data_IF_405557914319
#
_entry.id   IF_405557914319
#
_cell.length_a   1.000
_cell.length_b   1.000
_cell.length_c   1.000
_cell.angle_alpha   90.00
_cell.angle_beta   90.00
_cell.angle_gamma   90.00
#
_symmetry.space_group_name_H-M   'P 1'
#
loop_
_entity.id
_entity.type
_entity.pdbx_description
1 polymer ?
#
# COMPACT_ATOMS: atom_id res chain seq x y z
N UNK A 1 -13.44 59.77 -0.40
CA UNK A 1 -12.94 59.09 0.45
C UNK A 1 -12.60 58.03 0.53
N UNK A 2 -10.90 57.77 0.18
CA UNK A 2 -10.08 57.41 -0.27
C UNK A 2 -9.10 56.55 1.02
N UNK A 3 -9.81 56.58 2.22
CA UNK A 3 -9.20 56.52 3.64
C UNK A 3 -9.59 54.94 3.80
N UNK A 4 -10.73 54.02 3.21
CA UNK A 4 -11.18 52.59 3.41
C UNK A 4 -10.21 51.94 2.56
N UNK A 5 -9.65 51.98 1.11
CA UNK A 5 -8.90 51.09 0.62
C UNK A 5 -7.81 50.37 1.22
N UNK A 6 -7.17 51.37 2.37
CA UNK A 6 -5.87 51.18 2.68
C UNK A 6 -5.77 49.63 3.47
N UNK A 7 -6.96 49.47 4.31
CA UNK A 7 -6.70 48.55 5.59
C UNK A 7 -7.37 47.48 5.25
N UNK A 8 -7.31 46.65 3.93
CA UNK A 8 -7.32 45.77 3.69
C UNK A 8 -6.10 45.17 2.49
N UNK A 9 -4.90 45.72 2.99
CA UNK A 9 -3.78 45.32 2.21
C UNK A 9 -2.84 44.64 3.22
N UNK A 10 -3.29 44.77 4.54
CA UNK A 10 -2.63 43.71 5.62
C UNK A 10 -2.89 42.97 6.10
N UNK A 11 -3.69 42.09 5.21
CA UNK A 11 -3.71 40.60 5.81
C UNK A 11 -3.28 39.22 5.17
N UNK A 12 -1.71 39.60 4.38
CA UNK A 12 -1.31 38.81 4.50
C UNK A 12 -0.38 37.99 5.01
N UNK A 13 -0.46 37.10 6.05
CA UNK A 13 0.27 36.44 7.25
C UNK A 13 0.56 34.95 6.53
N UNK A 14 1.78 34.95 5.99
CA UNK A 14 2.77 34.12 5.76
C UNK A 14 1.96 32.84 6.55
N UNK A 15 1.71 31.80 5.02
CA UNK A 15 2.06 30.45 5.68
C UNK A 15 3.55 30.19 5.22
N UNK A 16 4.57 29.91 6.35
CA UNK A 16 5.76 29.20 6.50
C UNK A 16 5.36 27.32 6.23
N UNK A 17 5.90 27.04 5.23
CA UNK A 17 5.82 25.33 5.05
C UNK A 17 7.27 24.53 5.87
N UNK A 18 6.67 24.19 7.04
CA UNK A 18 7.33 23.48 7.79
C UNK A 18 7.86 22.11 7.44
N UNK A 19 8.93 21.92 6.32
CA UNK A 19 9.51 20.87 5.90
C UNK A 19 9.85 19.50 7.37
N UNK A 20 9.02 18.78 7.30
CA UNK A 20 9.12 17.91 8.16
C UNK A 20 10.32 16.79 7.88
N UNK A 21 11.03 17.20 8.53
CA UNK A 21 12.39 16.42 8.66
C UNK A 21 12.12 14.65 9.23
N UNK A 22 12.65 13.69 9.53
CA UNK A 22 12.15 12.43 9.40
C UNK A 22 13.67 11.88 10.25
N UNK A 23 14.12 11.89 11.62
CA UNK A 23 14.94 11.31 11.88
C UNK A 23 14.76 9.74 12.24
N UNK A 24 16.10 9.27 11.90
CA UNK A 24 16.09 7.71 12.35
C UNK A 24 17.32 7.35 13.88
N UNK A 25 16.78 6.48 14.02
CA UNK A 25 18.02 6.00 15.27
C UNK A 25 17.88 4.45 14.95
N UNK A 26 19.01 3.41 15.71
CA UNK A 26 18.61 2.32 15.84
C UNK A 26 18.91 1.65 17.64
N UNK A 27 18.26 1.26 17.67
CA UNK A 27 18.32 0.47 18.75
C UNK A 27 19.61 0.06 19.64
N UNK A 28 19.87 -0.60 20.46
CA UNK A 28 20.79 -1.35 21.05
C UNK A 28 20.16 -3.34 20.91
N UNK A 29 18.93 -2.88 20.50
CA UNK A 29 18.79 -4.44 20.25
C UNK A 29 18.66 -4.94 18.29
N UNK A 30 19.03 -3.37 17.70
CA UNK A 30 18.97 -3.64 15.97
C UNK A 30 17.46 -3.27 15.55
N UNK A 31 16.83 -2.77 16.34
CA UNK A 31 15.74 -2.26 15.94
C UNK A 31 16.06 -0.86 15.25
N UNK A 32 15.06 -0.41 13.93
CA UNK A 32 15.23 0.81 13.58
C UNK A 32 14.03 1.47 13.90
N UNK A 33 14.00 2.76 14.61
CA UNK A 33 12.89 3.65 14.72
C UNK A 33 12.97 5.06 13.83
N UNK A 34 11.85 5.43 13.56
CA UNK A 34 11.87 6.89 13.48
C UNK A 34 11.15 7.82 13.81
N UNK A 35 11.21 9.22 13.99
CA UNK A 35 10.35 10.25 14.85
C UNK A 35 10.60 11.31 14.07
N UNK A 36 9.73 12.35 14.36
CA UNK A 36 9.77 13.85 13.95
C UNK A 36 10.10 14.43 15.08
N UNK A 37 10.70 14.14 15.88
CA UNK A 37 10.75 14.92 17.20
C UNK A 37 12.88 15.03 17.18
N UNK A 38 13.30 16.06 17.58
CA UNK A 38 14.96 15.83 18.05
C UNK A 38 15.20 15.74 19.36
N UNK A 39 16.14 14.41 19.32
CA UNK A 39 16.57 13.93 20.47
C UNK A 39 18.13 14.69 20.84
N UNK A 40 18.81 14.86 21.91
CA UNK A 40 20.48 14.69 22.44
C UNK A 40 21.16 13.66 21.78
N UNK A 41 21.92 13.71 21.06
CA UNK A 41 22.85 12.77 20.33
C UNK A 41 22.39 12.26 18.90
N UNK A 42 21.37 12.74 17.75
CA UNK A 42 21.90 12.50 16.14
C UNK A 42 22.59 13.31 15.82
N UNK A 43 23.06 11.94 15.05
CA UNK A 43 23.87 12.41 14.04
C UNK A 43 23.34 11.93 12.80
N UNK A 44 23.46 13.41 11.69
CA UNK A 44 23.02 13.42 10.44
C UNK A 44 23.40 12.25 9.63
N UNK A 45 22.63 11.96 8.59
CA UNK A 45 22.83 10.43 7.62
C UNK A 45 23.17 10.95 6.26
N UNK A 46 23.81 11.79 6.06
CA UNK A 46 23.53 11.81 4.28
C UNK A 46 23.92 10.79 3.52
N UNK A 47 22.56 10.72 2.69
CA UNK A 47 22.37 9.64 2.03
C UNK A 47 23.53 9.76 0.26
N UNK A 48 24.09 8.61 -0.29
CA UNK A 48 25.10 8.62 -1.07
C UNK A 48 24.05 8.52 -2.16
N UNK A 49 24.56 9.29 -3.61
CA UNK A 49 24.14 9.08 -4.82
C UNK A 49 23.40 7.43 -5.14
N UNK A 50 22.68 7.16 -6.06
CA UNK A 50 22.16 6.38 -6.38
C UNK A 50 23.21 5.90 -7.51
N UNK A 51 23.62 4.73 -7.65
CA UNK A 51 24.59 4.17 -8.92
C UNK A 51 23.44 3.88 -9.61
N UNK A 52 23.73 4.46 -10.81
CA UNK A 52 22.34 4.28 -12.11
C UNK A 52 23.21 2.77 -12.84
N UNK A 53 22.82 1.90 -13.23
CA UNK A 53 22.78 0.74 -13.72
C UNK A 53 22.30 1.09 -15.31
N UNK A 54 23.43 1.30 -16.28
CA UNK A 54 23.16 1.05 -17.83
C UNK A 54 22.44 0.06 -17.95
N UNK A 55 21.55 0.39 -19.30
CA UNK A 55 20.90 -1.13 -19.49
C UNK A 55 21.99 -1.48 -20.31
N UNK A 56 21.79 -2.48 -21.20
CA UNK A 56 22.52 -3.45 -22.38
C UNK A 56 21.71 -3.01 -23.21
N UNK A 57 22.58 -2.63 -24.42
CA UNK A 57 21.84 -2.44 -25.90
C UNK A 57 20.91 -3.98 -26.43
N UNK A 58 19.79 -3.96 -26.95
CA UNK A 58 19.42 -4.82 -27.57
C UNK A 58 20.04 -4.67 -28.96
N UNK A 59 21.26 -5.79 -29.05
CA UNK A 59 20.98 -6.30 -31.12
C UNK A 59 19.94 -6.72 -31.74
N UNK A 60 19.89 -6.47 -32.72
CA UNK A 60 19.43 -7.00 -34.05
C UNK A 60 19.82 -6.70 -35.02
N UNK A 61 19.54 -7.42 -36.09
CA UNK A 61 19.04 -8.38 -36.82
C UNK A 61 19.57 -9.38 -37.44
N UNK A 62 18.99 -10.66 -37.71
CA UNK A 62 19.23 -11.22 -39.23
C UNK A 62 18.15 -12.46 -39.21
N UNK A 63 16.98 -11.75 -39.75
CA UNK A 63 16.11 -12.93 -40.95
C UNK A 63 16.57 -13.99 -41.52
N UNK A 64 16.13 -15.11 -41.31
CA UNK A 64 15.92 -15.89 -43.00
C UNK A 64 13.87 -15.93 -42.82
N UNK A 65 13.85 -15.71 -44.17
CA UNK A 65 12.22 -15.41 -44.98
C UNK A 65 11.12 -16.46 -45.27
N UNK A 66 10.20 -16.94 -45.07
CA UNK A 66 8.99 -17.26 -46.04
C UNK A 66 8.49 -18.45 -45.01
N UNK A 67 6.62 -18.49 -44.78
CA UNK A 67 5.90 -18.22 -46.29
C UNK A 67 4.59 -18.18 -45.37
N UNK A 68 3.60 -17.10 -46.06
CA UNK A 68 1.82 -16.99 -45.36
C UNK A 68 0.91 -17.72 -45.52
N UNK A 69 0.39 -17.67 -44.28
CA UNK A 69 -1.23 -17.68 -44.87
C UNK A 69 -1.97 -17.07 -43.58
N UNK A 70 -3.07 -16.45 -44.71
CA UNK A 70 -3.70 -15.10 -44.02
C UNK A 70 -4.55 -15.69 -42.94
N UNK A 71 -5.62 -14.84 -42.73
CA UNK A 71 -6.86 -14.04 -41.91
C UNK A 71 -6.36 -14.93 -40.07
N UNK A 72 -6.88 -14.15 -39.49
CA UNK A 72 -7.73 -12.58 -39.11
C UNK A 72 -7.14 -11.57 -38.45
N UNK A 73 -7.55 -10.49 -39.18
CA UNK A 73 -7.43 -9.49 -38.84
C UNK A 73 -8.47 -9.01 -37.87
N UNK A 74 -8.70 -9.02 -36.79
CA UNK A 74 -9.35 -8.30 -35.33
C UNK A 74 -9.11 -8.76 -34.10
N UNK A 75 -7.82 -8.95 -33.53
CA UNK A 75 -7.91 -9.35 -32.13
C UNK A 75 -6.37 -9.16 -31.51
N UNK A 76 -5.69 -8.59 -32.03
CA UNK A 76 -4.22 -8.51 -31.73
C UNK A 76 -3.87 -7.22 -31.43
N UNK A 77 -4.34 -6.19 -31.33
CA UNK A 77 -4.09 -4.94 -30.46
C UNK A 77 -4.88 -4.79 -28.49
N UNK A 78 -5.51 -6.17 -28.49
CA UNK A 78 -5.62 -6.06 -27.03
C UNK A 78 -5.36 -7.36 -26.09
N UNK A 79 -4.38 -7.48 -26.36
CA UNK A 79 -3.64 -9.26 -25.85
C UNK A 79 -2.62 -8.92 -25.53
N UNK A 80 -1.80 -7.79 -24.80
CA UNK A 80 -0.56 -7.63 -24.03
C UNK A 80 -0.92 -6.94 -22.65
N UNK A 81 -0.80 -7.17 -21.51
CA UNK A 81 -1.04 -6.22 -20.12
C UNK A 81 -2.41 -6.33 -19.65
N UNK A 82 -3.24 -7.87 -19.14
CA UNK A 82 -3.35 -7.60 -18.00
C UNK A 82 -2.77 -8.40 -16.88
N UNK A 83 -3.61 -8.28 -15.65
CA UNK A 83 -2.82 -9.03 -14.17
C UNK A 83 -2.92 -10.21 -14.88
N UNK A 84 -2.21 -11.11 -14.05
CA UNK A 84 -2.36 -12.65 -14.69
C UNK A 84 -2.85 -13.49 -13.29
N UNK A 85 -2.11 -12.23 -12.07
CA UNK A 85 -2.84 -13.00 -11.03
C UNK A 85 -2.79 -11.76 -9.93
N UNK A 86 -3.88 -11.80 -8.96
CA UNK A 86 -3.99 -10.66 -7.47
C UNK A 86 -4.67 -12.04 -6.51
N UNK A 87 -3.60 -12.17 -5.48
CA UNK A 87 -3.85 -12.65 -4.37
C UNK A 87 -4.11 -12.40 -3.11
N UNK A 88 -4.25 -12.61 -1.69
CA UNK A 88 -4.05 -12.17 -0.50
C UNK A 88 -3.34 -13.24 -0.20
N UNK A 89 -1.69 -13.19 -0.15
CA UNK A 89 -0.44 -14.10 0.74
C UNK A 89 -0.28 -13.77 2.09
N UNK A 90 -0.63 -13.15 2.76
CA UNK A 90 -1.07 -13.56 3.78
C UNK A 90 -2.37 -12.42 4.46
N UNK A 91 -3.33 -12.96 5.55
CA UNK A 91 -3.41 -14.11 6.18
C UNK A 91 -3.77 -15.26 5.11
N UNK A 92 -3.01 -16.19 5.88
CA UNK A 92 -3.96 -17.67 4.57
C UNK A 92 -5.43 -17.64 4.74
N UNK A 93 -6.24 -18.22 4.10
CA UNK A 93 -7.92 -18.45 3.93
C UNK A 93 -8.04 -19.54 5.29
N UNK A 94 -8.70 -19.00 5.56
CA UNK A 94 -9.47 -20.03 7.11
C UNK A 94 -8.36 -19.86 8.49
N UNK A 95 -7.33 -18.68 8.31
CA UNK A 95 -6.63 -18.22 9.85
C UNK A 95 -7.64 -17.84 10.78
N UNK A 96 -6.97 -18.23 12.00
CA UNK A 96 -7.75 -17.66 13.11
C UNK A 96 -6.66 -16.49 13.83
N UNK A 97 -7.09 -15.18 13.86
CA UNK A 97 -6.33 -13.86 14.19
C UNK A 97 -6.77 -14.16 15.90
N UNK A 98 -5.78 -14.37 16.86
CA UNK A 98 -5.83 -13.96 18.21
C UNK A 98 -5.46 -12.82 18.52
N UNK A 99 -6.29 -11.73 18.43
CA UNK A 99 -5.64 -10.14 18.60
C UNK A 99 -6.87 -8.96 19.56
N UNK A 100 -6.73 -8.91 20.98
CA UNK A 100 -7.47 -8.43 21.59
C UNK A 100 -7.84 -7.24 20.90
N UNK A 101 -7.03 -6.24 20.39
CA UNK A 101 -7.27 -5.11 19.43
C UNK A 101 -7.29 -5.21 18.03
N UNK A 102 -8.41 -6.45 17.94
CA UNK A 102 -8.26 -6.54 16.44
C UNK A 102 -7.87 -5.94 15.19
N UNK A 103 -5.85 -5.90 15.59
CA UNK A 103 -5.42 -5.51 14.62
C UNK A 103 -4.95 -7.15 13.49
N UNK A 104 -5.62 -6.44 12.39
CA UNK A 104 -4.89 -7.94 11.82
C UNK A 104 -4.04 -6.90 10.56
N UNK A 105 -2.68 -7.48 10.08
CA UNK A 105 -2.32 -7.28 8.60
C UNK A 105 -2.64 -8.11 7.32
N UNK A 106 -2.60 -7.58 6.16
CA UNK A 106 -3.07 -8.36 5.14
C UNK A 106 -1.96 -7.84 4.30
N UNK A 107 -1.25 -8.61 3.21
CA UNK A 107 -0.54 -8.71 2.82
C UNK A 107 -1.00 -9.16 1.24
N UNK A 108 -0.68 -8.62 0.29
CA UNK A 108 -1.32 -8.78 -1.12
C UNK A 108 -0.11 -9.34 -2.09
N UNK A 109 -0.35 -10.26 -2.90
CA UNK A 109 0.76 -10.55 -3.99
C UNK A 109 -0.15 -10.35 -5.41
N UNK A 110 0.66 -9.59 -6.73
CA UNK A 110 -0.02 -9.45 -7.91
C UNK A 110 1.29 -9.83 -8.68
N UNK A 111 0.82 -10.51 -9.87
CA UNK A 111 1.46 -10.28 -11.14
C UNK A 111 0.91 -10.19 -11.99
N UNK A 112 2.02 -9.88 -13.36
CA UNK A 112 3.23 -8.77 -12.95
C UNK A 112 3.27 -7.56 -12.34
N UNK A 113 4.27 -6.97 -11.60
CA UNK A 113 4.24 -6.01 -10.74
C UNK A 113 3.49 -4.97 -11.39
N UNK A 114 2.78 -3.94 -10.08
CA UNK A 114 1.51 -3.29 -10.36
C UNK A 114 2.37 -2.40 -11.27
N UNK A 115 1.42 -1.95 -12.39
CA UNK A 115 1.74 -1.01 -12.82
C UNK A 115 1.94 0.63 -12.95
N UNK A 116 2.81 1.63 -13.36
CA UNK A 116 2.38 3.13 -13.11
C UNK A 116 1.32 3.23 -12.76
N UNK A 117 0.88 4.02 -12.36
CA UNK A 117 -0.34 4.66 -11.64
C UNK A 117 -1.56 3.49 -11.05
N UNK A 118 -1.66 2.54 -11.81
CA UNK A 118 -2.23 1.58 -10.63
C UNK A 118 -2.38 1.38 -9.48
N UNK A 119 -2.96 0.84 -8.62
CA UNK A 119 -2.92 0.80 -7.40
C UNK A 119 -3.81 0.09 -6.18
N UNK A 120 -3.47 -0.78 -5.49
CA UNK A 120 -4.07 -2.14 -5.03
C UNK A 120 -5.57 -0.89 -3.71
N UNK A 121 -6.73 -2.04 -3.64
CA UNK A 121 -7.54 -1.66 -2.30
C UNK A 121 -8.09 -2.28 -2.00
N UNK A 122 -7.97 -2.44 -0.88
CA UNK A 122 -8.20 -3.80 0.21
C UNK A 122 -9.85 -3.97 0.49
N UNK A 123 -10.60 -4.62 0.10
CA UNK A 123 -11.98 -5.21 0.13
C UNK A 123 -12.52 -5.29 2.18
N UNK A 124 -12.78 -5.48 2.85
CA UNK A 124 -13.39 -6.27 4.39
C UNK A 124 -14.57 -5.70 4.27
N UNK A 125 -15.11 -7.22 4.05
CA UNK A 125 -16.84 -7.74 4.73
C UNK A 125 -17.95 -7.04 3.53
N UNK A 126 -17.44 -6.77 2.30
CA UNK A 126 -18.10 -5.88 0.99
C UNK A 126 -18.29 -4.40 1.37
N UNK A 127 -16.81 -4.29 1.80
CA UNK A 127 -16.88 -2.35 1.89
C UNK A 127 -15.03 -2.20 1.43
N UNK A 128 -14.92 -1.57 0.61
CA UNK A 128 -13.61 -0.97 0.24
C UNK A 128 -13.29 0.01 1.55
N UNK A 129 -11.76 -0.59 2.02
CA UNK A 129 -11.29 -0.42 3.17
C UNK A 129 -9.86 0.83 2.60
N UNK A 130 -10.23 1.97 3.40
CA UNK A 130 -8.94 2.95 3.05
C UNK A 130 -8.85 3.18 1.59
N UNK A 131 -8.03 4.35 1.32
CA UNK A 131 -7.65 4.87 -0.02
C UNK A 131 -6.49 4.25 -0.75
N UNK A 132 -6.67 4.07 -2.19
CA UNK A 132 -5.87 3.04 -3.16
C UNK A 132 -4.53 3.44 -2.83
N UNK A 133 -3.74 1.99 -2.98
CA UNK A 133 -2.31 2.67 -2.52
C UNK A 133 -1.18 1.51 -3.24
N UNK A 134 0.02 1.74 -3.58
CA UNK A 134 0.92 0.93 -4.39
C UNK A 134 1.51 -0.19 -3.02
N UNK A 135 1.52 0.53 -1.85
CA UNK A 135 2.13 -0.67 -0.59
C UNK A 135 1.19 -2.00 -1.18
N UNK A 136 1.61 -3.33 -0.97
CA UNK A 136 0.83 -4.81 -1.15
C UNK A 136 0.16 -4.66 0.63
N UNK A 137 0.71 -3.99 1.73
CA UNK A 137 0.14 -4.18 3.17
C UNK A 137 -0.72 -3.16 3.00
N UNK A 138 -1.40 -3.96 4.16
CA UNK A 138 -3.15 -3.50 4.96
C UNK A 138 -2.97 -3.21 5.99
N UNK A 139 -3.37 -2.46 6.72
CA UNK A 139 -3.27 -2.85 8.34
C UNK A 139 -4.69 -2.53 8.69
N UNK A 140 -5.42 -3.40 9.39
CA UNK A 140 -6.91 -3.26 10.02
C UNK A 140 -6.84 -3.12 11.53
N UNK A 141 -7.50 -2.18 11.66
CA UNK A 141 -7.72 -2.05 13.16
C UNK A 141 -8.71 -1.67 13.89
N UNK A 142 -9.04 -2.44 14.94
CA UNK A 142 -10.36 -2.18 15.47
C UNK A 142 -11.57 -3.71 14.93
N UNK A 143 -10.63 -4.70 14.17
CA UNK A 143 -11.65 -5.41 13.55
C UNK A 143 -12.58 -6.70 14.59
N UNK A 144 -13.56 -6.30 14.22
CA UNK A 144 -14.20 -7.20 15.33
C UNK A 144 -14.16 -8.53 15.43
N UNK A 145 -15.04 -9.08 16.72
CA UNK A 145 -15.09 -10.62 16.39
C UNK A 145 -15.97 -11.27 15.37
N UNK A 146 -15.31 -12.57 15.16
CA UNK A 146 -15.97 -13.27 14.43
C UNK A 146 -15.03 -13.60 12.79
N UNK A 147 -16.38 -13.54 11.76
CA UNK A 147 -15.74 -14.44 10.89
C UNK A 147 -15.80 -13.12 10.13
N UNK A 148 -14.70 -12.74 8.89
CA UNK A 148 -14.47 -12.10 7.73
C UNK A 148 -14.07 -12.19 6.90
N UNK A 149 -14.77 -11.79 5.86
CA UNK A 149 -14.37 -11.96 4.16
C UNK A 149 -12.93 -10.89 3.62
N UNK A 150 -12.32 -10.80 3.60
CA UNK A 150 -10.97 -9.77 3.10
C UNK A 150 -10.51 -10.39 1.72
N UNK A 151 -10.91 -9.27 0.51
CA UNK A 151 -9.81 -9.51 -0.96
C UNK A 151 -9.08 -8.14 -0.65
N UNK A 152 -8.35 -8.25 -2.13
CA UNK A 152 -7.86 -7.06 -2.77
C UNK A 152 -8.19 -7.01 -4.21
N UNK A 153 -8.96 -5.41 -4.74
CA UNK A 153 -8.68 -4.98 -6.16
C UNK A 153 -7.78 -3.94 -6.59
N UNK A 154 -7.42 -4.47 -8.12
CA UNK A 154 -6.54 -3.26 -8.69
C UNK A 154 -7.52 -2.17 -8.92
N UNK A 155 -7.42 -1.07 -8.76
CA UNK A 155 -7.94 0.36 -9.35
C UNK A 155 -6.66 1.08 -10.11
N UNK A 156 -6.76 1.50 -11.30
CA UNK A 156 -6.39 2.22 -12.23
C UNK A 156 -6.42 3.82 -11.56
N UNK A 157 -5.76 4.51 -12.24
CA UNK A 157 -5.13 6.20 -12.14
C UNK A 157 -6.88 7.23 -11.90
N UNK A 158 -7.71 6.44 -12.94
CA UNK A 158 -9.30 6.91 -13.07
C UNK A 158 -10.20 6.66 -11.84
N UNK A 159 -9.82 5.90 -11.04
CA UNK A 159 -10.40 5.12 -9.81
C UNK A 159 -11.19 3.60 -10.36
N UNK A 160 -11.08 3.51 -11.53
CA UNK A 160 -11.73 2.29 -12.08
C UNK A 160 -11.12 0.77 -11.57
N UNK A 161 -12.14 -0.12 -11.04
CA UNK A 161 -11.44 -1.44 -10.66
C UNK A 161 -11.29 -2.48 -12.10
N UNK A 162 -9.76 -2.94 -12.30
CA UNK A 162 -9.29 -3.58 -12.86
C UNK A 162 -9.49 -4.80 -12.82
N UNK A 163 -9.36 -5.45 -11.66
CA UNK A 163 -8.97 -6.79 -11.41
C UNK A 163 -9.66 -6.92 -9.70
N UNK A 164 -10.23 -8.18 -9.05
CA UNK A 164 -10.05 -8.19 -8.02
C UNK A 164 -9.75 -9.81 -7.52
N UNK A 165 -8.98 -10.16 -6.83
CA UNK A 165 -8.67 -10.98 -6.05
C UNK A 165 -9.68 -11.61 -5.33
N UNK A 166 -9.48 -13.41 -5.57
CA UNK A 166 -11.06 -14.17 -4.81
C UNK A 166 -10.95 -14.02 -3.53
N UNK A 167 -12.26 -13.77 -2.95
CA UNK A 167 -11.70 -13.25 -1.25
C UNK A 167 -11.59 -14.31 -0.11
N UNK A 168 -10.53 -14.40 0.57
CA UNK A 168 -10.70 -15.31 1.74
C UNK A 168 -11.36 -14.97 3.05
N UNK A 169 -11.53 -15.77 3.93
CA UNK A 169 -12.26 -16.22 4.89
C UNK A 169 -11.18 -16.06 6.20
N UNK A 170 -11.46 -15.20 7.07
CA UNK A 170 -10.56 -15.40 8.39
C UNK A 170 -11.43 -15.00 9.69
N UNK A 171 -11.10 -15.77 10.55
CA UNK A 171 -11.51 -15.95 12.32
C UNK A 171 -10.50 -15.01 13.15
N UNK A 172 -11.65 -13.98 13.46
CA UNK A 172 -10.73 -13.11 15.08
C UNK A 172 -11.42 -13.21 15.92
N UNK A 173 -10.46 -13.84 16.78
CA UNK A 173 -10.86 -14.15 18.43
C UNK A 173 -9.99 -12.86 19.05
N UNK A 174 -10.88 -12.61 20.19
CA UNK A 174 -10.45 -11.36 21.17
C UNK A 174 -10.29 -12.29 22.83
N UNK A 175 -9.48 -12.45 23.11
CA UNK A 175 -9.58 -13.45 24.68
C UNK A 175 -9.82 -12.53 25.71
N UNK A 176 -10.88 -12.47 26.44
CA UNK A 176 -11.04 -11.78 27.66
C UNK A 176 -9.92 -12.43 28.53
N UNK A 177 -9.38 -10.98 29.39
CA UNK A 177 -8.01 -10.80 30.13
C UNK A 177 -8.81 -10.83 31.41
N UNK A 178 -8.61 -11.64 32.46
CA UNK A 178 -9.34 -11.36 33.86
C UNK A 178 -10.50 -11.86 34.08
N UNK A 179 -10.66 -13.47 34.69
CA UNK A 179 -11.63 -13.55 35.77
C UNK A 179 -10.52 -13.77 36.97
N UNK A 180 -10.24 -12.72 37.87
CA UNK A 180 -9.73 -13.49 39.06
C UNK A 180 -10.73 -13.86 39.82
N UNK A 181 -10.15 -15.53 40.68
CA UNK A 181 -10.86 -15.84 40.97
C UNK A 181 -11.33 -15.12 42.53
N UNK A 182 -12.93 -14.83 42.91
CA UNK A 182 -13.00 -13.92 44.18
C UNK A 182 -12.30 -14.83 44.88
N UNK A 183 -11.55 -14.36 45.80
CA UNK A 183 -10.93 -15.09 47.25
C UNK A 183 -12.52 -14.40 48.11
N UNK A 184 -13.20 -16.02 48.14
CA UNK A 184 -14.03 -16.03 49.49
C UNK A 184 -13.23 -15.32 50.67
N UNK A 185 -13.80 -14.64 51.25
CA UNK A 185 -13.59 -14.56 52.67
C UNK A 185 -14.46 -15.07 53.72
#
# INVERSE_FOLDING_TARGET
MSKFFVSLSFMMVICASYAMQIYKWTDSQGNVHFSDTPRKGAETVTIPETQSFSSPTPSSPQTPAQKPEQEDQDDTIKLKNSYTKIEITQPQSGATIRNNQGFVVVTAGVEPELRPGDKLQLIYDSGTLGEPQVNPVFEIKGMNRGTHNLAVQIVDADGNVIDTSDPITIYVFRPRVGMVPGTAR
#
